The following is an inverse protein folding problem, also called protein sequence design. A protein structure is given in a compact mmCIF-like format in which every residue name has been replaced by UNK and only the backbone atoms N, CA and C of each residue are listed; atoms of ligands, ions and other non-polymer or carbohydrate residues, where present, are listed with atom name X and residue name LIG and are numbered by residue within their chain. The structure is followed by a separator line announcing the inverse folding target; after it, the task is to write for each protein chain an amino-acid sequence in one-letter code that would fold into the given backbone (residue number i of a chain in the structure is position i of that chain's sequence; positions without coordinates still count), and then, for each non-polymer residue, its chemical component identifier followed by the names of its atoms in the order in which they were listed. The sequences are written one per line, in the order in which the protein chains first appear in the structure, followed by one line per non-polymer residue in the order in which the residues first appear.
data_IF_261751583743
#
_entry.id   IF_261751583743
#
_cell.length_a   1.000
_cell.length_b   1.000
_cell.length_c   1.000
_cell.angle_alpha   90.00
_cell.angle_beta   90.00
_cell.angle_gamma   90.00
#
_symmetry.space_group_name_H-M   'P 1'
#
loop_
_entity.id
_entity.type
_entity.pdbx_description
1 polymer ?
#
# COMPACT_ATOMS: atom_id res chain seq x y z
N UNK A 1 13.73 1.56 19.51
CA UNK A 1 12.53 2.41 19.00
C UNK A 1 12.24 1.51 17.78
N UNK A 2 11.21 1.66 17.69
CA UNK A 2 10.01 0.60 16.47
C UNK A 2 9.23 2.03 16.12
N UNK A 3 9.88 2.32 15.07
CA UNK A 3 9.00 3.60 14.03
C UNK A 3 8.64 2.77 12.85
N UNK A 4 7.32 3.21 13.07
CA UNK A 4 6.53 3.02 11.79
C UNK A 4 5.78 1.57 11.18
N UNK A 5 5.93 0.68 11.56
CA UNK A 5 5.45 -0.72 11.20
C UNK A 5 4.52 -1.54 11.39
N UNK A 6 3.60 -0.81 12.48
CA UNK A 6 2.22 -1.17 12.30
C UNK A 6 0.78 -0.91 12.11
N UNK A 7 0.60 0.65 12.24
CA UNK A 7 -0.59 1.51 11.88
C UNK A 7 -0.72 1.70 10.25
N UNK A 8 0.38 1.59 9.57
CA UNK A 8 0.23 2.01 7.99
C UNK A 8 -0.16 1.02 7.15
N UNK A 9 0.32 -0.83 8.45
CA UNK A 9 -0.48 -1.96 7.71
C UNK A 9 -2.03 -2.02 7.70
N UNK A 10 -2.18 -1.63 8.86
CA UNK A 10 -3.55 -1.77 9.29
C UNK A 10 -4.61 -0.53 8.33
N UNK A 11 -3.80 0.54 8.23
CA UNK A 11 -4.52 1.63 7.24
C UNK A 11 -4.67 1.36 5.75
N UNK A 12 -3.81 0.86 5.22
CA UNK A 12 -3.57 0.30 4.23
C UNK A 12 -4.44 -0.67 3.93
N UNK A 13 -4.96 -1.70 4.49
CA UNK A 13 -5.70 -2.62 4.89
C UNK A 13 -6.95 -2.45 4.77
N UNK A 14 -7.37 -1.16 5.20
CA UNK A 14 -8.87 -0.24 5.16
C UNK A 14 -9.05 0.26 4.47
N UNK A 15 -8.07 1.07 3.86
CA UNK A 15 -8.41 1.34 2.19
C UNK A 15 -8.35 0.70 1.32
N UNK A 16 -7.73 -0.31 1.19
CA UNK A 16 -7.62 -1.36 0.59
C UNK A 16 -9.07 -2.34 0.34
N UNK A 17 -9.75 -2.19 1.16
CA UNK A 17 -10.87 -3.01 1.47
C UNK A 17 -12.17 -2.03 1.50
N UNK A 18 -12.55 -0.91 1.91
CA UNK A 18 -13.14 0.32 1.81
C UNK A 18 -13.23 1.23 0.32
N UNK A 19 -11.97 1.76 -0.18
CA UNK A 19 -11.85 2.13 -1.28
C UNK A 19 -11.71 1.25 -2.43
N UNK A 20 -11.13 -0.23 -2.35
CA UNK A 20 -10.98 -0.89 -3.47
C UNK A 20 -11.69 -1.65 -4.02
N UNK A 21 -12.90 -2.37 -2.39
CA UNK A 21 -13.58 -3.20 -2.45
C UNK A 21 -13.18 -4.54 -2.44
N UNK A 22 -11.56 -4.52 -2.46
CA UNK A 22 -10.66 -5.97 -2.22
C UNK A 22 -11.11 -6.45 -0.97
N UNK A 23 -11.24 -7.67 -1.63
CA UNK A 23 -11.33 -9.10 -0.03
C UNK A 23 -10.34 -8.76 0.81
N UNK A 24 -9.92 -8.97 1.53
CA UNK A 24 -9.08 -8.93 2.39
C UNK A 24 -8.43 -10.49 3.02
N UNK A 25 -8.92 -11.69 2.49
CA UNK A 25 -8.34 -12.93 1.98
C UNK A 25 -7.66 -12.88 0.89
N UNK A 26 -7.35 -12.14 -0.44
CA UNK A 26 -6.76 -11.89 -1.26
C UNK A 26 -5.24 -11.02 -1.20
N UNK A 27 -5.27 -10.70 -0.05
CA UNK A 27 -4.35 -9.46 0.29
C UNK A 27 -3.19 -9.72 1.08
N UNK A 28 -3.40 -11.05 2.12
CA UNK A 28 -2.55 -11.28 3.17
C UNK A 28 -1.07 -11.20 3.26
N UNK A 29 -1.28 -12.14 1.96
CA UNK A 29 0.41 -12.40 1.40
C UNK A 29 1.13 -11.62 1.45
N UNK A 30 0.38 -10.11 -0.19
CA UNK A 30 0.86 -9.75 -0.60
C UNK A 30 1.63 -8.41 0.72
N UNK A 31 0.87 -8.07 1.59
CA UNK A 31 1.00 -7.37 2.49
C UNK A 31 2.03 -7.95 3.15
N UNK A 32 2.34 -8.54 3.57
CA UNK A 32 2.95 -9.14 4.55
C UNK A 32 4.66 -9.28 3.63
N UNK A 33 4.77 -9.48 2.52
CA UNK A 33 5.76 -9.08 1.62
C UNK A 33 6.23 -7.61 1.47
N UNK A 34 5.31 -6.62 1.17
CA UNK A 34 5.47 -5.59 1.04
C UNK A 34 5.39 -4.81 2.23
N UNK A 35 5.22 -4.93 3.78
CA UNK A 35 6.04 -4.68 4.89
C UNK A 35 7.49 -3.93 4.80
N UNK A 36 7.88 -4.88 3.98
CA UNK A 36 9.59 -3.76 3.59
C UNK A 36 9.71 -3.79 2.57
N UNK A 37 8.46 -3.20 1.47
CA UNK A 37 8.17 -2.69 0.70
C UNK A 37 7.22 -2.44 -0.14
N UNK A 38 6.59 -0.96 0.81
CA UNK A 38 5.20 -0.66 0.22
C UNK A 38 5.33 0.05 -1.10
N UNK A 39 6.44 0.21 -1.96
CA UNK A 39 6.39 0.58 -2.96
C UNK A 39 6.34 -0.21 -4.25
N UNK A 40 6.60 -1.85 -4.02
CA UNK A 40 5.82 -2.57 -4.57
C UNK A 40 4.61 -2.87 -4.72
N UNK A 41 3.68 -2.64 -3.34
CA UNK A 41 2.83 -3.40 -3.70
C UNK A 41 1.62 -2.90 -4.14
N UNK A 42 1.50 -1.72 -5.03
CA UNK A 42 0.34 -1.75 -6.03
C UNK A 42 1.27 -1.79 -7.09
N UNK A 43 2.38 -2.54 -7.78
CA UNK A 43 2.82 -3.18 -8.70
C UNK A 43 2.23 -4.57 -8.97
N UNK A 44 2.64 -5.55 -7.43
CA UNK A 44 2.39 -6.67 -7.21
C UNK A 44 0.44 -6.81 -7.48
N UNK A 45 0.12 -6.06 -7.02
CA UNK A 45 -1.75 -6.10 -6.95
C UNK A 45 -2.11 -5.78 -8.42
N UNK A 46 -1.57 -5.22 -9.15
CA UNK A 46 -1.74 -5.03 -11.01
C UNK A 46 -1.21 -6.56 -11.54
N UNK A 47 -0.30 -6.90 -11.04
CA UNK A 47 -0.18 -7.71 -11.81
C UNK A 47 -0.61 -9.19 -11.29
N UNK A 48 -1.44 -9.30 -10.49
CA UNK A 48 -2.54 -10.33 -10.25
C UNK A 48 -3.71 -10.00 -10.99
N UNK A 49 -3.66 -8.67 -10.98
CA UNK A 49 -5.26 -8.34 -12.12
C UNK A 49 -6.41 -8.10 -10.62
N UNK A 50 -5.68 -7.55 -9.58
CA UNK A 50 -7.06 -7.42 -8.58
C UNK A 50 -6.93 -5.89 -8.57
N UNK A 51 -6.13 -5.24 -9.25
CA UNK A 51 -6.52 -3.90 -9.01
C UNK A 51 -6.21 -3.62 -10.67
N UNK A 52 -7.12 -2.17 -11.23
CA UNK A 52 -7.37 -1.40 -12.29
C UNK A 52 -6.05 0.38 -11.91
N UNK A 53 -5.95 -0.10 -13.52
CA UNK A 53 -4.72 1.44 -13.52
C UNK A 53 -5.31 2.53 -13.05
N UNK A 54 -6.40 2.94 -12.57
CA UNK A 54 -6.75 4.16 -11.71
C UNK A 54 -7.16 3.62 -10.19
N UNK A 55 -6.75 2.24 -10.17
CA UNK A 55 -6.77 1.75 -8.77
C UNK A 55 -5.23 1.72 -8.18
N UNK A 56 -4.49 1.42 -9.12
CA UNK A 56 -2.94 1.68 -8.94
C UNK A 56 -2.81 2.85 -8.37
N UNK A 57 -3.08 3.85 -9.27
CA UNK A 57 -2.61 5.12 -9.26
C UNK A 57 -2.95 5.88 -7.81
N UNK A 58 -4.32 5.29 -7.32
CA UNK A 58 -4.95 5.82 -6.29
C UNK A 58 -3.86 5.05 -4.92
N UNK A 59 -3.48 4.15 -5.30
CA UNK A 59 -2.46 3.60 -4.05
C UNK A 59 -1.16 4.18 -4.04
N UNK A 60 -0.88 4.61 -5.32
CA UNK A 60 0.60 4.87 -5.62
C UNK A 60 0.35 6.52 -4.95
N UNK A 61 -0.67 7.33 -4.91
CA UNK A 61 -0.90 8.79 -4.22
C UNK A 61 -0.68 8.70 -2.89
N UNK A 62 -1.33 7.27 -2.44
CA UNK A 62 -1.65 7.31 -0.56
C UNK A 62 -0.64 6.94 -0.41
N UNK A 63 0.24 5.92 -0.73
CA UNK A 63 1.81 6.06 -0.30
C UNK A 63 2.65 7.11 -0.49
N UNK A 64 2.55 7.67 -1.61
CA UNK A 64 3.07 9.25 -1.36
C UNK A 64 2.66 9.99 -0.27
N UNK A 65 1.49 10.31 -0.59
CA UNK A 65 1.38 11.00 0.72
C UNK A 65 1.83 10.40 2.52
N UNK A 66 1.56 9.21 2.62
CA UNK A 66 2.31 9.04 4.16
C UNK A 66 3.89 8.10 4.18
N UNK A 67 4.30 8.48 2.80
CA UNK A 67 5.94 8.59 2.57
C UNK A 67 6.41 9.66 2.53
N UNK A 68 6.41 10.85 2.65
CA UNK A 68 6.53 11.77 2.59
C UNK A 68 8.18 11.72 2.24
N UNK A 69 8.94 11.67 0.81
CA UNK A 69 10.35 11.08 0.71
C UNK A 69 11.00 12.55 1.29
N UNK A 70 12.10 11.73 2.51
CA UNK A 70 12.47 12.94 3.55
C UNK A 70 12.58 13.77 3.09
N UNK A 71 12.60 15.16 3.08
CA UNK A 71 12.61 16.55 2.47
C UNK A 71 14.11 16.58 2.77
N UNK A 72 14.34 16.85 1.60
CA UNK A 72 16.09 17.78 1.22
C UNK A 72 15.85 19.06 1.62
N UNK A 73 16.69 18.85 3.27
CA UNK A 73 16.91 19.68 4.05
C UNK A 73 18.66 19.95 3.19
N UNK A 74 18.14 21.43 1.93
CA UNK A 74 19.88 21.88 1.60
C UNK A 74 19.46 23.08 1.04
#
# INVERSE_FOLDING_TARGET
MAIASEPIYSQLKDFLKEELAIPADSIPLVLQHCAKTPHRLPVVLWQHRLITLSQLDRIFTWLSDRYPARQSQA
#
